data_IF_566516030740
#
_entry.id   IF_566516030740
#
_cell.length_a   1.000
_cell.length_b   1.000
_cell.length_c   1.000
_cell.angle_alpha   90.00
_cell.angle_beta   90.00
_cell.angle_gamma   90.00
#
_symmetry.space_group_name_H-M   'P 1'
#
loop_
_entity.id
_entity.type
_entity.pdbx_description
1 polymer ?
#
# COMPACT_ATOMS: atom_id res chain seq x y z
N UNK A 1 7.30 27.50 -14.37
CA UNK A 1 8.79 26.91 -14.51
C UNK A 1 8.22 25.70 -13.92
N UNK A 2 7.71 25.89 -13.09
CA UNK A 2 7.09 24.77 -12.01
C UNK A 2 6.36 23.70 -12.54
N UNK A 3 5.49 23.95 -13.31
CA UNK A 3 4.58 23.25 -14.31
C UNK A 3 5.65 22.57 -15.64
N UNK A 4 6.41 23.09 -15.88
CA UNK A 4 7.43 22.65 -16.74
C UNK A 4 7.62 21.50 -16.01
N UNK A 5 8.53 21.16 -14.94
CA UNK A 5 9.40 20.73 -14.35
C UNK A 5 8.49 18.63 -13.92
N UNK A 6 7.03 19.54 -13.54
CA UNK A 6 6.04 18.29 -13.65
C UNK A 6 5.98 17.82 -14.90
N UNK A 7 5.88 17.94 -16.05
CA UNK A 7 5.01 17.61 -17.48
C UNK A 7 6.52 16.97 -18.20
N UNK A 8 8.05 17.28 -17.70
CA UNK A 8 8.87 16.50 -18.21
C UNK A 8 9.22 15.34 -17.33
N UNK A 9 8.89 15.64 -16.12
CA UNK A 9 9.03 14.05 -15.40
C UNK A 9 8.05 12.93 -15.45
N UNK A 10 6.40 13.75 -15.70
CA UNK A 10 4.95 13.08 -16.65
C UNK A 10 5.74 12.07 -17.71
N UNK A 11 6.51 13.10 -18.38
CA UNK A 11 6.54 12.89 -19.93
C UNK A 11 7.65 11.79 -20.05
N UNK A 12 8.93 11.94 -19.17
CA UNK A 12 9.62 10.87 -19.06
C UNK A 12 9.40 9.37 -18.71
N UNK A 13 8.41 9.52 -17.61
CA UNK A 13 7.84 8.32 -17.26
C UNK A 13 6.77 7.22 -18.05
N UNK A 14 6.14 8.18 -19.05
CA UNK A 14 5.18 7.79 -19.77
C UNK A 14 6.04 7.54 -21.01
N UNK A 15 6.77 8.22 -21.41
CA UNK A 15 8.02 7.62 -22.37
C UNK A 15 8.21 5.99 -22.07
N UNK A 16 8.67 5.83 -20.72
CA UNK A 16 9.57 5.14 -20.26
C UNK A 16 8.81 3.67 -20.37
N UNK A 17 7.61 3.64 -19.60
CA UNK A 17 6.44 2.91 -19.95
C UNK A 17 5.61 2.49 -21.14
N UNK A 18 5.66 3.26 -22.24
CA UNK A 18 5.59 2.92 -23.66
C UNK A 18 6.67 1.81 -24.41
N UNK A 19 7.77 2.63 -24.10
CA UNK A 19 9.18 2.05 -24.55
C UNK A 19 9.03 0.53 -24.04
N UNK A 20 9.19 0.55 -22.56
CA UNK A 20 8.97 -0.97 -22.31
C UNK A 20 7.83 -1.90 -22.67
N UNK A 21 6.71 -1.39 -22.56
CA UNK A 21 5.37 -1.85 -23.15
C UNK A 21 5.66 -3.12 -24.27
N UNK A 22 6.57 -1.90 -25.86
CA UNK A 22 6.67 -2.46 -27.07
C UNK A 22 7.68 -3.44 -26.75
N UNK A 23 8.35 -3.93 -25.89
CA UNK A 23 9.99 -4.67 -25.63
C UNK A 23 8.80 -6.18 -25.62
N UNK A 24 8.14 -6.94 -26.39
CA UNK A 24 7.44 -8.44 -26.33
C UNK A 24 7.96 -9.41 -25.15
N UNK A 25 9.67 -9.21 -24.83
CA UNK A 25 9.88 -10.15 -24.48
C UNK A 25 10.35 -9.96 -22.40
N UNK A 26 10.20 -8.34 -22.54
CA UNK A 26 10.28 -7.77 -21.27
C UNK A 26 8.90 -7.95 -20.48
N UNK A 27 7.28 -7.84 -21.55
CA UNK A 27 6.34 -7.58 -21.12
C UNK A 27 5.91 -9.27 -20.33
N UNK A 28 6.04 -10.35 -21.54
CA UNK A 28 6.02 -11.73 -21.34
C UNK A 28 6.82 -12.34 -19.85
N UNK A 29 7.79 -11.45 -19.61
CA UNK A 29 8.60 -12.04 -18.44
C UNK A 29 7.90 -11.52 -17.02
N UNK A 30 7.05 -10.15 -17.09
CA UNK A 30 6.64 -10.15 -16.17
C UNK A 30 5.10 -10.36 -15.53
N UNK A 31 4.44 -10.53 -17.02
CA UNK A 31 3.19 -11.18 -17.05
C UNK A 31 3.07 -12.44 -16.55
N UNK A 32 4.31 -13.31 -16.52
CA UNK A 32 4.46 -14.35 -15.70
C UNK A 32 5.39 -15.04 -14.28
N UNK A 33 5.81 -13.56 -14.16
CA UNK A 33 6.09 -13.30 -12.87
C UNK A 33 5.43 -13.11 -11.05
N UNK A 34 5.74 -14.44 -10.73
CA UNK A 34 5.17 -14.33 -9.27
C UNK A 34 5.22 -13.64 -8.46
N UNK A 35 6.14 -12.40 -8.13
CA UNK A 35 6.30 -11.13 -8.03
C UNK A 35 5.77 -10.44 -8.10
N UNK A 36 4.80 -9.92 -9.09
CA UNK A 36 4.16 -8.79 -10.15
C UNK A 36 2.50 -9.62 -9.68
N UNK A 37 2.37 -10.79 -10.40
CA UNK A 37 1.34 -11.75 -10.51
C UNK A 37 0.66 -12.60 -9.38
N UNK A 38 -0.41 -12.56 -8.82
CA UNK A 38 -0.61 -12.82 -7.58
C UNK A 38 -2.06 -13.84 -8.39
N UNK A 39 -2.73 -14.93 -7.27
CA UNK A 39 -3.90 -15.46 -7.89
C UNK A 39 -5.31 -14.08 -7.83
N UNK A 40 -5.05 -13.32 -6.42
CA UNK A 40 -6.05 -11.97 -6.54
C UNK A 40 -5.81 -11.47 -7.66
N UNK A 41 -4.71 -10.46 -8.33
CA UNK A 41 -4.63 -9.55 -9.26
C UNK A 41 -4.26 -9.72 -10.84
N UNK A 42 -4.51 -11.47 -10.70
CA UNK A 42 -3.45 -11.72 -12.35
C UNK A 42 -4.68 -11.08 -13.47
N UNK A 43 -4.25 -10.58 -14.54
CA UNK A 43 -5.42 -10.20 -15.89
C UNK A 43 -5.74 -11.16 -16.54
N UNK A 44 -5.23 -12.36 -16.52
CA UNK A 44 -5.06 -13.56 -17.63
C UNK A 44 -6.58 -14.80 -16.89
N UNK A 45 -6.62 -14.07 -15.34
CA UNK A 45 -7.56 -14.62 -14.48
C UNK A 45 -9.02 -13.73 -14.55
N UNK A 46 -8.68 -12.78 -14.92
CA UNK A 46 -9.86 -11.45 -15.17
C UNK A 46 -10.30 -11.77 -16.33
N UNK A 47 -9.66 -12.01 -17.74
CA UNK A 47 -9.88 -11.62 -18.95
C UNK A 47 -10.62 -13.70 -18.91
N UNK A 48 -10.66 -14.47 -18.30
CA UNK A 48 -11.37 -15.62 -18.00
C UNK A 48 -12.30 -16.01 -17.42
N UNK A 49 -12.59 -15.12 -16.19
CA UNK A 49 -13.93 -14.58 -15.42
C UNK A 49 -14.74 -13.82 -16.73
N UNK A 50 -14.00 -12.83 -17.55
CA UNK A 50 -15.18 -12.21 -18.46
C UNK A 50 -15.67 -13.07 -19.44
N UNK A 51 -14.75 -14.41 -19.96
CA UNK A 51 -14.98 -15.12 -20.95
C UNK A 51 -16.06 -16.29 -20.33
N UNK A 52 -16.17 -16.73 -19.05
CA UNK A 52 -16.39 -17.33 -18.20
C UNK A 52 -18.65 -16.63 -18.13
N UNK A 53 -18.26 -15.53 -17.71
CA UNK A 53 -19.96 -14.57 -17.90
C UNK A 53 -20.55 -14.26 -19.07
N UNK A 54 -19.46 -14.29 -20.11
CA UNK A 54 -20.42 -14.21 -21.69
C UNK A 54 -20.91 -15.59 -22.21
N UNK A 55 -20.31 -16.91 -21.49
CA UNK A 55 -21.27 -18.36 -21.51
C UNK A 55 -22.08 -18.43 -20.69
N UNK A 56 -22.81 -17.26 -20.16
CA UNK A 56 -23.54 -17.38 -18.87
C UNK A 56 -23.22 -18.46 -17.76
N UNK A 57 -22.00 -18.58 -17.67
CA UNK A 57 -21.56 -19.52 -16.28
C UNK A 57 -21.19 -18.57 -15.34
N UNK A 58 -21.35 -18.88 -13.89
CA UNK A 58 -20.62 -18.40 -12.83
C UNK A 58 -19.08 -17.74 -13.07
N UNK A 59 -18.49 -16.93 -13.05
CA UNK A 59 -17.01 -17.18 -12.85
C UNK A 59 -16.24 -17.14 -12.19
N UNK A 60 -16.65 -17.69 -10.76
CA UNK A 60 -16.59 -18.05 -9.64
C UNK A 60 -16.20 -19.75 -9.55
N UNK A 61 -16.93 -20.45 -10.33
CA UNK A 61 -16.94 -22.39 -10.70
C UNK A 61 -15.54 -22.71 -11.25
N UNK A 62 -14.95 -23.24 -10.03
CA UNK A 62 -13.65 -24.02 -9.97
C UNK A 62 -12.56 -22.67 -8.74
N UNK A 63 -12.86 -22.10 -8.60
CA UNK A 63 -11.99 -20.89 -7.79
C UNK A 63 -10.80 -20.01 -8.67
N UNK A 64 -10.94 -20.17 -9.75
CA UNK A 64 -9.97 -19.49 -10.87
C UNK A 64 -9.83 -17.62 -10.13
N UNK A 65 -11.24 -17.24 -10.44
CA UNK A 65 -11.13 -16.05 -10.12
C UNK A 65 -11.35 -15.36 -8.62
N UNK A 66 -10.55 -14.50 -8.33
CA UNK A 66 -10.99 -14.14 -7.14
C UNK A 66 -11.13 -12.56 -6.75
N UNK A 67 -11.48 -12.19 -7.93
CA UNK A 67 -12.03 -10.62 -7.90
C UNK A 67 -13.24 -10.55 -7.77
N UNK A 68 -13.86 -9.38 -7.25
CA UNK A 68 -15.65 -9.10 -6.92
C UNK A 68 -15.99 -9.22 -8.48
N UNK A 69 -17.39 -9.44 -8.01
CA UNK A 69 -18.17 -9.02 -9.27
C UNK A 69 -18.22 -7.82 -9.31
N UNK A 70 -18.02 -6.83 -8.93
CA UNK A 70 -18.18 -5.18 -9.35
C UNK A 70 -16.97 -4.91 -9.59
N UNK A 71 -15.81 -5.67 -9.61
CA UNK A 71 -14.40 -4.84 -10.21
C UNK A 71 -14.66 -6.17 -11.46
N UNK A 72 -14.77 -7.15 -11.57
CA UNK A 72 -15.07 -7.98 -13.10
C UNK A 72 -16.11 -7.36 -13.85
N UNK A 73 -17.46 -6.77 -13.63
CA UNK A 73 -18.24 -6.01 -14.51
C UNK A 73 -17.44 -5.38 -14.86
N UNK A 74 -16.82 -3.88 -14.17
CA UNK A 74 -16.02 -2.57 -14.21
C UNK A 74 -14.82 -3.11 -15.48
N UNK A 75 -14.08 -4.44 -14.97
CA UNK A 75 -12.85 -4.84 -15.98
C UNK A 75 -13.61 -5.32 -17.68
N UNK A 76 -15.08 -6.07 -17.59
CA UNK A 76 -15.65 -6.74 -18.91
C UNK A 76 -16.46 -5.17 -19.20
N UNK A 77 -16.57 -3.80 -18.83
CA UNK A 77 -16.81 -2.67 -19.33
C UNK A 77 -15.29 -2.14 -19.92
N UNK A 78 -14.36 -1.81 -19.23
CA UNK A 78 -12.85 -1.54 -20.08
C UNK A 78 -12.42 -2.20 -21.06
N UNK A 79 -13.07 -3.76 -21.17
CA UNK A 79 -12.22 -4.39 -22.15
C UNK A 79 -12.89 -4.64 -23.40
N UNK A 80 -14.39 -4.51 -22.95
CA UNK A 80 -15.47 -3.65 -24.75
C UNK A 80 -14.81 -2.42 -25.02
N UNK A 81 -14.88 -1.68 -24.29
CA UNK A 81 -14.37 -0.26 -24.91
C UNK A 81 -13.11 -0.20 -25.26
N UNK A 82 -12.03 -0.63 -25.15
CA UNK A 82 -10.74 -0.34 -25.65
C UNK A 82 -10.71 -1.79 -27.07
N UNK A 83 -11.56 -2.83 -27.16
CA UNK A 83 -11.80 -3.62 -28.00
C UNK A 83 -10.33 -4.66 -27.75
N UNK A 84 -9.91 -4.95 -26.48
CA UNK A 84 -9.12 -5.74 -26.18
C UNK A 84 -7.54 -5.02 -25.84
N UNK A 85 -7.32 -3.64 -26.60
CA UNK A 85 -6.25 -3.32 -26.17
C UNK A 85 -6.53 -2.64 -24.93
N UNK A 86 -5.70 -2.99 -24.06
CA UNK A 86 -5.91 -2.94 -22.37
C UNK A 86 -4.73 -1.99 -22.27
N UNK A 87 -3.91 -2.05 -22.69
CA UNK A 87 -2.28 -1.17 -22.19
C UNK A 87 -2.25 -0.14 -21.99
N UNK A 88 -3.13 0.82 -22.76
CA UNK A 88 -3.39 2.39 -22.56
C UNK A 88 -3.95 2.64 -21.19
N UNK A 89 -4.69 2.08 -21.06
CA UNK A 89 -5.57 2.07 -19.86
C UNK A 89 -4.80 1.81 -18.40
N UNK A 90 -3.62 0.42 -18.27
CA UNK A 90 -2.94 0.43 -17.44
C UNK A 90 -1.93 1.67 -17.09
N UNK A 91 -1.38 2.17 -18.70
CA UNK A 91 -0.58 3.35 -18.47
C UNK A 91 -1.10 4.28 -17.99
N UNK A 92 -2.46 4.89 -18.72
CA UNK A 92 -3.09 5.44 -17.90
C UNK A 92 -3.51 5.83 -16.31
N UNK A 93 -3.68 4.93 -15.89
CA UNK A 93 -4.45 4.21 -14.65
C UNK A 93 -3.16 4.78 -13.37
N UNK A 94 -1.89 3.93 -14.16
CA UNK A 94 -0.77 4.33 -13.35
C UNK A 94 -0.14 6.07 -13.47
N UNK A 95 -0.07 6.22 -14.66
CA UNK A 95 0.20 7.94 -14.38
C UNK A 95 -0.78 9.04 -13.25
N UNK A 96 -2.15 8.21 -13.64
CA UNK A 96 -3.05 9.08 -12.86
C UNK A 96 -2.57 8.68 -10.89
N UNK A 97 -2.71 7.46 -10.91
CA UNK A 97 -2.24 7.58 -9.63
C UNK A 97 -0.77 8.23 -8.79
N UNK A 98 -0.04 8.06 -9.84
CA UNK A 98 1.39 9.18 -9.68
C UNK A 98 0.94 10.65 -9.64
N UNK A 99 0.59 11.09 -10.86
CA UNK A 99 -0.05 12.20 -10.19
C UNK A 99 -1.11 12.84 -8.70
N UNK A 100 -2.04 11.45 -9.08
CA UNK A 100 -2.94 12.24 -7.85
C UNK A 100 -1.49 11.93 -6.10
N UNK A 101 -0.64 10.86 -6.47
CA UNK A 101 0.56 10.87 -5.13
C UNK A 101 1.33 12.29 -4.86
N UNK A 102 1.52 12.66 -6.39
CA UNK A 102 2.27 14.27 -5.92
C UNK A 102 1.51 15.23 -5.50
N UNK A 103 0.00 15.02 -5.36
CA UNK A 103 -1.09 16.22 -4.71
C UNK A 103 -1.06 16.10 -3.62
N UNK A 104 -1.30 14.66 -3.25
CA UNK A 104 -1.25 14.43 -1.59
C UNK A 104 -0.12 14.80 -0.90
N UNK A 105 1.35 14.42 -1.40
CA UNK A 105 2.30 14.84 -1.04
C UNK A 105 3.05 15.92 -0.60
N UNK A 106 2.68 17.05 -1.50
CA UNK A 106 2.33 18.47 -1.37
C UNK A 106 1.27 18.92 -0.51
N UNK A 107 0.33 18.21 -0.43
CA UNK A 107 -1.08 18.99 0.70
C UNK A 107 -0.42 18.12 1.81
N UNK A 108 0.11 17.23 2.18
CA UNK A 108 0.60 16.86 3.58
C UNK A 108 1.67 17.57 3.79
N UNK A 109 2.37 18.08 3.30
CA UNK A 109 3.76 18.58 3.60
C UNK A 109 3.25 20.18 3.92
N UNK A 110 2.28 20.68 3.08
CA UNK A 110 1.99 21.89 3.57
C UNK A 110 0.95 21.94 4.85
N UNK A 111 0.50 21.04 5.32
CA UNK A 111 -0.17 20.48 6.66
C UNK A 111 0.42 20.64 7.73
N UNK A 112 1.50 19.74 7.24
CA UNK A 112 2.65 19.70 8.60
C UNK A 112 3.49 20.85 8.82
N UNK A 113 3.93 21.85 7.56
CA UNK A 113 4.42 22.97 7.60
C UNK A 113 3.44 23.75 8.58
N UNK A 114 2.03 24.29 7.96
CA UNK A 114 0.80 25.16 8.72
C UNK A 114 0.79 24.79 10.05
N UNK A 115 1.03 23.49 10.81
CA UNK A 115 0.82 23.05 11.94
C UNK A 115 2.24 23.18 12.78
N UNK A 116 3.46 23.40 12.23
CA UNK A 116 4.35 23.59 12.71
C UNK A 116 4.71 25.17 13.19
N UNK A 117 3.70 25.70 12.25
CA UNK A 117 3.95 27.66 12.90
C UNK A 117 3.23 27.37 13.71
N UNK A 118 1.84 27.03 13.76
CA UNK A 118 1.05 27.56 14.30
C UNK A 118 1.42 26.58 15.90
N UNK A 119 2.52 25.69 15.83
CA UNK A 119 3.10 25.21 17.15
C UNK A 119 4.47 25.77 17.68
N UNK A 120 4.54 26.45 17.16
CA UNK A 120 6.19 26.98 16.94
C UNK A 120 5.94 28.18 18.34
N UNK A 121 5.28 28.35 18.73
CA UNK A 121 5.44 29.33 20.57
C UNK A 121 5.60 27.91 21.27
N UNK A 122 5.51 26.39 21.77
CA UNK A 122 5.55 25.46 22.29
C UNK A 122 7.21 24.78 22.09
N UNK A 123 7.28 25.25 20.75
CA UNK A 123 9.26 24.93 20.35
C UNK A 123 9.78 25.68 21.07
N UNK A 124 11.46 24.58 21.71
CA UNK A 124 12.39 25.42 22.05
C UNK A 124 13.02 26.29 21.13
N UNK A 125 13.64 26.92 20.84
CA UNK A 125 14.51 27.73 20.03
C UNK A 125 15.54 27.04 19.28
N UNK A 126 16.39 26.24 20.01
CA UNK A 126 17.46 25.02 19.43
C UNK A 126 16.84 24.39 18.44
N UNK A 127 15.51 24.01 18.46
CA UNK A 127 14.81 23.19 17.56
C UNK A 127 14.60 23.73 15.80
N UNK A 128 15.15 25.21 16.17
CA UNK A 128 15.29 25.63 14.42
C UNK A 128 15.56 25.26 13.05
N UNK A 129 16.36 24.10 13.76
CA UNK A 129 17.37 23.61 11.85
C UNK A 129 16.43 22.09 11.63
N UNK A 130 15.14 21.82 12.91
CA UNK A 130 14.53 20.55 12.46
C UNK A 130 13.03 21.62 11.52
N UNK A 131 12.52 22.38 11.53
CA UNK A 131 11.75 22.97 10.87
C UNK A 131 11.80 22.85 9.43
N UNK A 132 10.40 22.40 9.13
CA UNK A 132 10.53 22.07 7.44
C UNK A 132 10.28 23.46 7.02
N UNK A 133 10.81 23.98 5.73
CA UNK A 133 11.18 25.05 5.18
C UNK A 133 10.20 24.58 3.84
N UNK A 134 9.76 25.87 3.03
CA UNK A 134 9.16 26.16 1.74
C UNK A 134 9.82 25.32 0.62
N UNK A 135 10.97 25.60 0.92
CA UNK A 135 12.19 25.08 -0.21
C UNK A 135 11.94 23.34 -0.28
N UNK A 136 12.21 22.91 1.21
CA UNK A 136 11.97 21.52 1.55
C UNK A 136 10.44 21.00 1.01
N UNK A 137 9.27 21.84 0.80
CA UNK A 137 8.23 21.12 0.06
C UNK A 137 8.06 21.07 -0.36
N UNK A 138 8.59 21.59 -1.35
CA UNK A 138 7.95 22.29 -3.31
C UNK A 138 9.51 20.38 -3.80
N UNK A 139 10.61 20.32 -2.99
CA UNK A 139 11.76 19.46 -3.02
C UNK A 139 10.93 18.51 -2.54
N UNK A 140 10.65 18.07 -2.12
CA UNK A 140 10.01 16.77 -1.36
C UNK A 140 8.98 16.07 -2.16
N UNK A 141 8.05 16.79 -2.46
CA UNK A 141 6.70 16.80 -3.13
C UNK A 141 7.44 16.24 -4.60
N UNK A 142 7.96 16.84 -5.36
CA UNK A 142 8.91 16.48 -6.40
C UNK A 142 9.14 15.52 -6.88
N UNK A 143 10.26 14.70 -5.34
CA UNK A 143 11.01 13.58 -4.84
C UNK A 143 9.89 12.90 -4.99
N UNK A 144 8.83 13.15 -4.72
CA UNK A 144 7.45 11.44 -4.59
C UNK A 144 7.14 11.31 -5.88
N UNK A 145 7.28 12.73 -6.89
CA UNK A 145 6.42 12.78 -8.17
C UNK A 145 7.85 11.49 -8.82
N UNK A 146 8.59 11.85 -9.07
CA UNK A 146 10.24 11.14 -9.10
C UNK A 146 10.16 9.84 -8.66
N UNK A 147 9.86 9.35 -7.48
CA UNK A 147 9.73 8.05 -7.02
C UNK A 147 8.34 7.25 -7.85
N UNK A 148 7.71 7.86 -8.10
CA UNK A 148 6.59 7.09 -8.36
C UNK A 148 6.30 7.35 -10.31
N UNK A 149 7.14 7.92 -10.62
CA UNK A 149 7.61 7.75 -12.21
C UNK A 149 8.34 6.82 -12.55
N UNK A 150 9.82 6.34 -11.52
CA UNK A 150 10.78 5.75 -11.96
C UNK A 150 10.68 4.44 -11.16
N UNK A 151 9.73 4.31 -9.98
CA UNK A 151 9.90 3.05 -9.04
C UNK A 151 9.41 1.70 -10.15
N UNK A 152 10.50 0.87 -10.04
CA UNK A 152 10.66 0.16 -11.24
C UNK A 152 9.52 -1.32 -10.53
N UNK A 153 8.45 -1.28 -8.92
CA UNK A 153 8.04 -2.06 -8.84
C UNK A 153 6.46 -1.78 -8.99
N UNK A 154 6.42 -0.60 -9.37
CA UNK A 154 5.08 0.52 -10.39
C UNK A 154 5.09 -0.04 -11.96
N UNK A 155 6.18 0.60 -12.05
CA UNK A 155 6.58 0.12 -13.91
C UNK A 155 6.28 -1.39 -13.90
N UNK A 156 6.92 -2.33 -13.18
CA UNK A 156 6.82 -3.49 -13.38
C UNK A 156 5.52 -4.19 -13.27
N UNK A 157 4.62 -3.78 -12.17
CA UNK A 157 3.42 -3.83 -12.22
C UNK A 157 2.23 -3.37 -13.21
N UNK A 158 2.43 -2.54 -13.56
CA UNK A 158 2.27 -1.78 -14.91
C UNK A 158 2.31 -2.75 -16.19
N UNK A 159 3.75 -3.17 -16.53
CA UNK A 159 3.91 -3.97 -17.40
C UNK A 159 3.43 -5.79 -17.39
N UNK A 160 3.46 -6.28 -16.27
CA UNK A 160 2.39 -7.20 -15.74
C UNK A 160 0.65 -7.51 -16.07
N UNK A 161 0.33 -6.19 -16.48
CA UNK A 161 -0.98 -5.83 -16.28
C UNK A 161 -1.68 -6.03 -15.09
N UNK A 162 -0.90 -5.95 -13.80
CA UNK A 162 -1.48 -6.76 -12.63
C UNK A 162 -2.93 -5.30 -12.57
N UNK A 163 -4.17 -6.24 -12.58
CA UNK A 163 -5.21 -5.50 -11.70
C UNK A 163 -5.09 -4.36 -10.54
N UNK A 164 -3.63 -4.60 -9.84
CA UNK A 164 -3.63 -4.09 -8.98
C UNK A 164 -3.13 -2.23 -9.22
N UNK A 165 -2.93 -2.25 -10.49
CA UNK A 165 -2.73 -0.58 -11.07
C UNK A 165 -3.89 -0.14 -10.47
N UNK A 166 -5.18 -0.50 -10.66
CA UNK A 166 -6.46 -0.23 -10.49
C UNK A 166 -6.64 -0.03 -8.91
N UNK A 167 -5.99 -1.09 -8.36
CA UNK A 167 -6.86 -1.18 -6.34
C UNK A 167 -5.41 -0.09 -5.98
N UNK A 168 -4.22 0.73 -6.07
CA UNK A 168 -3.31 1.51 -5.98
C UNK A 168 -4.07 2.75 -6.13
N UNK A 169 -4.82 2.68 -7.35
CA UNK A 169 -5.24 4.31 -7.80
C UNK A 169 -6.54 4.36 -6.39
N UNK A 170 -7.34 3.10 -6.99
CA UNK A 170 -8.01 3.57 -5.78
C UNK A 170 -8.44 3.74 -4.18
N UNK A 171 -7.08 3.17 -3.79
CA UNK A 171 -5.98 3.24 -2.47
C UNK A 171 -5.17 4.46 -2.86
N UNK A 172 -4.89 5.10 -3.41
CA UNK A 172 -4.39 6.77 -3.69
C UNK A 172 -5.34 7.52 -3.68
N UNK A 173 -6.81 7.34 -4.22
CA UNK A 173 -7.88 8.40 -3.94
C UNK A 173 -8.54 8.49 -2.66
N UNK A 174 -8.49 6.92 -2.24
CA UNK A 174 -8.68 7.20 -0.66
C UNK A 174 -7.83 8.28 0.32
N UNK A 175 -6.35 7.88 -0.29
CA UNK A 175 -5.66 8.93 0.51
C UNK A 175 -5.77 10.26 0.45
N UNK A 176 -5.85 10.51 -1.21
CA UNK A 176 -6.55 11.85 -1.34
C UNK A 176 -8.18 12.62 -0.66
N UNK A 177 -8.57 11.66 -0.48
CA UNK A 177 -9.60 12.14 0.26
C UNK A 177 -9.93 12.16 1.38
N UNK A 178 -8.84 11.59 2.30
CA UNK A 178 -8.93 11.56 3.71
C UNK A 178 -7.94 12.72 4.09
N UNK A 179 -6.88 13.29 3.07
CA UNK A 179 -6.52 14.54 3.24
C UNK A 179 -6.84 15.25 2.87
N UNK A 180 -7.91 15.44 2.19
CA UNK A 180 -8.88 16.94 1.71
C UNK A 180 -10.00 16.65 2.33
N UNK A 181 -9.80 15.81 3.58
CA UNK A 181 -10.77 15.98 4.64
C UNK A 181 -12.87 15.59 4.07
N UNK A 182 -12.75 15.38 2.94
CA UNK A 182 -13.97 14.61 2.15
C UNK A 182 -14.70 13.30 2.74
N UNK A 183 -15.47 13.58 3.41
CA UNK A 183 -16.17 12.13 4.04
C UNK A 183 -16.66 11.18 3.27
N UNK A 184 -17.60 11.41 2.32
CA UNK A 184 -18.51 10.53 1.49
C UNK A 184 -17.56 10.43 0.32
N UNK A 185 -16.69 10.86 -0.36
CA UNK A 185 -15.67 10.27 -1.37
C UNK A 185 -14.97 9.40 -0.68
N UNK A 186 -14.81 9.67 0.91
CA UNK A 186 -13.24 8.81 1.14
C UNK A 186 -13.88 7.51 1.53
N UNK A 187 -15.35 7.22 2.44
CA UNK A 187 -16.06 6.11 2.90
C UNK A 187 -16.13 5.55 1.22
N UNK A 188 -16.67 5.87 0.25
CA UNK A 188 -16.68 4.98 -0.81
C UNK A 188 -15.31 4.73 -1.42
N UNK A 189 -14.64 5.27 -1.39
CA UNK A 189 -13.34 4.72 -2.26
C UNK A 189 -12.46 3.97 -1.03
N UNK A 190 -12.75 3.88 0.10
CA UNK A 190 -12.65 2.73 1.43
C UNK A 190 -12.94 1.35 0.87
N UNK A 191 -14.32 1.97 1.43
CA UNK A 191 -15.53 0.58 0.75
C UNK A 191 -15.23 -0.37 -0.51
N UNK A 192 -14.94 -0.02 -1.15
CA UNK A 192 -14.51 -0.07 -2.77
C UNK A 192 -13.02 -1.06 -2.54
N UNK A 193 -12.30 -0.23 -2.11
CA UNK A 193 -10.57 -0.90 -2.10
C UNK A 193 -10.61 -1.73 -0.55
N UNK A 194 -11.38 -2.16 0.04
CA UNK A 194 -11.87 -2.78 0.84
C UNK A 194 -12.36 -4.00 0.43
N UNK A 195 -13.46 -3.97 -0.55
CA UNK A 195 -13.91 -5.23 -0.66
C UNK A 195 -13.60 -5.75 -1.76
N UNK A 196 -12.09 -5.23 -2.44
CA UNK A 196 -11.31 -5.78 -3.20
C UNK A 196 -10.62 -6.66 -2.97
N UNK A 197 -9.91 -5.97 -1.54
CA UNK A 197 -9.10 -6.39 -0.57
C UNK A 197 -8.87 -6.45 0.76
N UNK A 198 -8.93 -7.35 1.27
CA UNK A 198 -9.83 -6.74 2.50
C UNK A 198 -9.07 -5.97 3.70
N UNK A 199 -7.67 -5.94 3.61
CA UNK A 199 -6.61 -5.43 4.60
C UNK A 199 -6.92 -3.69 4.72
N UNK A 200 -7.21 -3.24 4.02
CA UNK A 200 -7.59 -1.24 3.72
C UNK A 200 -8.30 -1.37 4.91
N UNK A 201 -9.61 -2.30 5.51
CA UNK A 201 -10.47 -1.69 6.52
C UNK A 201 -9.82 -1.31 7.74
N UNK A 202 -9.13 -1.44 7.65
CA UNK A 202 -7.97 -1.23 9.02
C UNK A 202 -7.70 0.55 8.87
N UNK A 203 -7.86 1.35 7.92
CA UNK A 203 -8.05 2.35 7.34
C UNK A 203 -9.01 3.55 7.58
N UNK A 204 -10.23 2.45 8.62
CA UNK A 204 -11.19 3.11 9.27
C UNK A 204 -10.60 3.78 10.96
N UNK A 205 -9.17 3.49 11.25
CA UNK A 205 -9.06 3.99 12.75
C UNK A 205 -8.30 5.27 12.30
N UNK A 206 -7.16 5.49 11.52
CA UNK A 206 -6.86 7.00 11.45
C UNK A 206 -7.88 7.95 10.55
N UNK A 207 -9.15 6.97 10.44
CA UNK A 207 -10.17 8.64 9.70
C UNK A 207 -11.10 8.60 10.65
N UNK A 208 -11.42 7.59 11.78
CA UNK A 208 -11.90 8.36 12.87
C UNK A 208 -11.20 9.15 13.76
N UNK A 209 -10.06 9.24 13.78
CA UNK A 209 -9.27 10.07 14.25
C UNK A 209 -9.23 11.84 13.28
N UNK A 210 -9.08 11.78 12.16
CA UNK A 210 -8.87 13.03 11.16
C UNK A 210 -10.23 13.48 11.24
N UNK A 211 -11.38 12.99 11.45
CA UNK A 211 -12.64 13.60 11.00
C UNK A 211 -13.10 13.94 12.37
N UNK A 212 -12.69 13.62 13.31
CA UNK A 212 -13.23 14.10 14.59
C UNK A 212 -12.29 15.35 15.45
N UNK A 213 -10.64 15.11 14.81
CA UNK A 213 -9.81 16.18 15.30
C UNK A 213 -10.49 17.64 15.81
N UNK A 214 -11.35 17.85 14.72
CA UNK A 214 -11.76 19.93 15.11
C UNK A 214 -13.02 19.99 15.91
N UNK A 215 -13.55 19.05 16.31
CA UNK A 215 -14.97 19.17 17.04
C UNK A 215 -14.59 19.20 18.53
N UNK A 216 -15.99 19.84 19.38
CA UNK A 216 -15.83 20.08 20.62
C UNK A 216 -16.28 18.30 20.93
N UNK A 217 -15.92 17.78 22.44
CA UNK A 217 -15.62 16.25 22.43
C UNK A 217 -17.06 15.78 22.47
N UNK A 218 -18.07 16.36 22.55
CA UNK A 218 -19.82 16.28 21.87
C UNK A 218 -19.68 15.80 20.29
N UNK A 219 -19.81 16.70 19.71
CA UNK A 219 -19.60 16.74 18.17
C UNK A 219 -18.48 15.77 17.65
N UNK A 220 -17.36 15.68 18.38
CA UNK A 220 -16.50 14.60 17.88
C UNK A 220 -17.27 13.16 17.86
N UNK A 221 -17.65 12.34 18.80
CA UNK A 221 -18.69 11.19 19.22
C UNK A 221 -19.67 11.04 18.45
N UNK A 222 -20.30 12.01 17.71
CA UNK A 222 -21.47 12.18 16.99
C UNK A 222 -20.97 11.51 15.48
N UNK A 223 -19.38 12.53 15.28
CA UNK A 223 -18.60 12.39 14.15
C UNK A 223 -18.26 11.11 13.76
N UNK A 224 -17.79 10.32 14.66
CA UNK A 224 -17.48 8.89 14.83
C UNK A 224 -18.32 7.92 15.05
N UNK A 225 -19.88 7.97 15.40
CA UNK A 225 -20.79 7.55 15.06
C UNK A 225 -21.10 7.59 13.51
N UNK A 226 -20.98 8.89 12.88
CA UNK A 226 -21.66 8.80 11.44
C UNK A 226 -20.36 8.19 10.67
N UNK A 227 -19.18 8.48 10.75
CA UNK A 227 -18.38 7.67 9.90
C UNK A 227 -18.27 6.37 9.94
N UNK A 228 -18.73 5.66 10.93
CA UNK A 228 -19.36 4.33 11.33
C UNK A 228 -20.14 3.44 10.41
N UNK A 229 -21.30 4.77 10.91
CA UNK A 229 -22.74 4.43 10.46
C UNK A 229 -22.77 4.59 8.67
N UNK A 230 -21.58 5.49 8.38
CA UNK A 230 -21.91 5.50 7.03
C UNK A 230 -21.24 4.47 6.18
N UNK A 231 -19.68 3.88 6.89
CA UNK A 231 -19.50 2.98 7.02
C UNK A 231 -20.26 1.43 6.25
N UNK A 232 -20.60 1.20 7.24
CA UNK A 232 -21.97 0.23 7.28
C UNK A 232 -22.85 0.04 6.09
N UNK A 233 -23.31 1.17 5.93
CA UNK A 233 -23.94 1.65 4.96
C UNK A 233 -23.95 1.37 3.54
N UNK A 234 -22.66 1.67 3.11
CA UNK A 234 -21.48 1.94 1.77
C UNK A 234 -21.66 0.43 1.58
N UNK A 235 -20.62 0.03 2.65
CA UNK A 235 -19.97 -1.50 2.43
C UNK A 235 -21.51 -2.47 2.03
N UNK A 236 -22.32 -2.17 3.44
CA UNK A 236 -23.26 -3.38 2.85
C UNK A 236 -24.06 -2.57 1.66
N UNK A 237 -23.91 -1.87 1.10
CA UNK A 237 -24.43 -1.31 -0.33
C UNK A 237 -23.82 -1.90 -1.35
N UNK A 238 -21.81 -2.09 -1.55
CA UNK A 238 -21.56 -2.37 -1.89
C UNK A 238 -21.65 -4.74 -1.85
N UNK A 239 -22.01 -4.96 -0.95
CA UNK A 239 -22.22 -6.42 -0.99
C UNK A 239 -23.74 -6.63 -1.36
N UNK A 240 -24.49 -5.96 -1.64
CA UNK A 240 -25.93 -5.91 -2.37
C UNK A 240 -25.76 -5.87 -3.75
N UNK A 241 -25.01 -4.94 -4.02
CA UNK A 241 -24.78 -4.67 -5.82
C UNK A 241 -24.18 -5.61 -6.24
N UNK A 242 -22.97 -6.55 -5.37
CA UNK A 242 -22.40 -7.80 -5.94
C UNK A 242 -23.09 -8.71 -6.02
N UNK A 243 -23.96 -9.12 -5.10
CA UNK A 243 -24.76 -9.84 -4.77
C UNK A 243 -26.09 -9.77 -6.32
N UNK A 244 -26.14 -8.58 -6.49
CA UNK A 244 -27.52 -8.51 -7.56
C UNK A 244 -26.23 -8.89 -9.03
N UNK A 245 -25.07 -8.26 -9.08
CA UNK A 245 -23.82 -8.64 -10.49
C UNK A 245 -23.85 -9.65 -10.61
N UNK A 246 -23.83 -10.64 -9.64
CA UNK A 246 -23.86 -12.29 -9.49
C UNK A 246 -24.92 -13.17 -9.59
N UNK A 247 -25.71 -12.66 -10.22
CA UNK A 247 -26.93 -13.69 -10.30
C UNK A 247 -27.76 -13.10 -9.27
N UNK A 248 -27.61 -12.51 -8.31
CA UNK A 248 -28.47 -13.29 -6.83
C UNK A 248 -28.33 -14.44 -6.00
N UNK A 249 -26.67 -14.85 -6.60
CA UNK A 249 -26.05 -15.59 -5.31
C UNK A 249 -24.43 -15.25 -4.42
N UNK A 250 -24.78 -16.09 -3.64
CA UNK A 250 -23.36 -15.61 -2.78
C UNK A 250 -21.77 -16.02 -2.50
N UNK A 251 -22.49 -17.23 -3.82
CA UNK A 251 -20.41 -17.52 -4.20
C UNK A 251 -19.42 -17.34 -4.20
N UNK A 252 -19.58 -15.72 -4.95
CA UNK A 252 -18.44 -14.98 -4.63
C UNK A 252 -18.06 -14.65 -3.32
N UNK A 253 -18.98 -14.78 -2.11
CA UNK A 253 -17.94 -14.26 -0.83
C UNK A 253 -16.45 -15.51 -0.83
N UNK A 254 -17.23 -16.93 -0.81
CA UNK A 254 -16.55 -18.03 -0.77
C UNK A 254 -15.14 -17.56 -1.71
N UNK A 255 -15.33 -17.16 -2.75
CA UNK A 255 -14.02 -17.03 -4.11
C UNK A 255 -13.10 -16.12 -3.70
N UNK A 256 -14.04 -14.81 -3.08
CA UNK A 256 -13.24 -13.68 -2.82
C UNK A 256 -12.31 -13.37 -1.44
N UNK A 257 -13.62 -13.47 -0.63
CA UNK A 257 -13.13 -13.00 0.93
C UNK A 257 -12.40 -14.53 1.68
N UNK A 258 -13.36 -15.56 1.46
CA UNK A 258 -12.78 -17.12 2.29
C UNK A 258 -11.06 -16.91 1.74
N UNK A 259 -11.32 -17.50 0.44
CA UNK A 259 -9.85 -17.07 -0.10
C UNK A 259 -8.71 -16.43 0.14
N UNK A 260 -8.63 -15.14 0.84
CA UNK A 260 -7.99 -14.36 1.25
C UNK A 260 -7.63 -14.78 2.64
N UNK A 261 -9.02 -15.07 3.49
CA UNK A 261 -8.99 -15.67 4.88
C UNK A 261 -8.23 -17.25 5.35
N UNK A 262 -8.44 -17.67 4.34
CA UNK A 262 -8.14 -19.32 4.50
C UNK A 262 -6.69 -19.64 3.75
N UNK A 263 -6.48 -19.10 3.14
CA UNK A 263 -5.43 -18.86 2.13
C UNK A 263 -4.74 -20.08 1.03
N UNK A 264 -5.31 -21.17 0.78
CA UNK A 264 -5.63 -22.26 0.34
C UNK A 264 -4.84 -22.19 -1.08
N UNK A 265 -4.37 -21.25 -1.63
CA UNK A 265 -3.24 -21.14 -2.73
C UNK A 265 -2.01 -21.33 -2.14
N UNK A 266 -0.93 -21.73 -2.57
CA UNK A 266 0.94 -21.82 -2.14
C UNK A 266 1.50 -21.10 -3.29
N UNK A 267 0.90 -20.86 -4.38
CA UNK A 267 1.62 -20.39 -5.35
C UNK A 267 2.61 -19.17 -4.73
N UNK A 268 3.87 -19.34 -5.35
CA UNK A 268 4.79 -18.54 -4.71
C UNK A 268 4.48 -16.86 -5.33
N UNK A 269 4.90 -16.57 -4.11
CA UNK A 269 4.69 -14.82 -4.14
C UNK A 269 6.02 -14.11 -3.32
N UNK A 270 5.48 -13.02 -2.49
CA UNK A 270 6.63 -12.06 -2.31
C UNK A 270 6.35 -12.41 -0.61
N UNK A 271 5.00 -12.68 -0.21
CA UNK A 271 5.05 -12.94 0.87
C UNK A 271 4.95 -13.83 1.82
N UNK A 272 5.10 -13.69 3.02
CA UNK A 272 5.84 -15.34 4.05
C UNK A 272 4.56 -16.31 3.84
N UNK A 273 3.64 -16.25 3.32
CA UNK A 273 2.21 -17.04 3.60
C UNK A 273 2.44 -18.61 2.77
N UNK A 274 3.21 -18.34 1.33
CA UNK A 274 2.74 -19.51 0.63
C UNK A 274 3.85 -20.46 1.19
N UNK A 275 5.35 -20.21 1.64
CA UNK A 275 6.48 -20.97 1.81
C UNK A 275 5.69 -21.90 3.00
N UNK A 276 6.11 -20.74 3.88
CA UNK A 276 5.33 -21.49 5.85
C UNK A 276 4.17 -22.04 5.45
N UNK A 277 3.13 -21.95 4.66
CA UNK A 277 2.12 -22.89 4.94
C UNK A 277 2.50 -24.23 4.26
N UNK A 278 3.53 -24.41 3.39
CA UNK A 278 3.61 -25.47 2.95
C UNK A 278 4.43 -26.51 3.33
N UNK A 279 5.16 -26.01 4.33
CA UNK A 279 6.43 -26.73 5.08
C UNK A 279 5.46 -26.87 6.81
N UNK A 280 4.26 -26.24 6.55
CA UNK A 280 3.51 -26.86 8.13
C UNK A 280 2.49 -28.26 7.78
N UNK A 281 2.41 -28.87 9.27
CA UNK A 281 1.54 -29.82 9.18
C UNK A 281 0.14 -29.10 8.93
N UNK A 282 -0.84 -29.79 8.28
CA UNK A 282 -2.07 -29.10 7.94
C UNK A 282 -2.98 -29.47 9.42
N UNK A 283 -2.41 -30.34 10.42
CA UNK A 283 -3.33 -30.09 11.55
C UNK A 283 -2.88 -28.48 12.35
N UNK A 284 -2.39 -28.39 12.16
CA UNK A 284 -1.89 -26.73 13.18
C UNK A 284 -2.35 -25.65 11.70
N UNK A 285 -2.74 -25.90 10.45
CA UNK A 285 -2.91 -24.71 9.62
C UNK A 285 -3.82 -23.82 9.95
N UNK A 286 -5.21 -24.30 10.48
CA UNK A 286 -5.78 -23.67 10.78
C UNK A 286 -5.38 -22.15 11.97
N UNK A 287 -4.75 -22.63 13.44
CA UNK A 287 -4.25 -22.16 14.01
C UNK A 287 -3.12 -21.10 13.62
N UNK A 288 -2.36 -21.19 13.21
CA UNK A 288 -1.19 -20.22 12.20
C UNK A 288 -2.19 -19.68 11.10
N UNK A 289 -3.32 -19.50 10.47
CA UNK A 289 -3.48 -18.94 9.61
C UNK A 289 -4.27 -17.90 10.43
N UNK A 290 -5.27 -18.21 11.43
CA UNK A 290 -5.93 -17.19 12.37
C UNK A 290 -4.73 -16.21 13.34
N UNK A 291 -3.99 -16.83 13.53
CA UNK A 291 -3.14 -16.08 14.35
C UNK A 291 -2.50 -15.06 13.50
N UNK A 292 -1.69 -15.23 12.21
CA UNK A 292 -1.25 -14.18 11.01
C UNK A 292 -2.44 -13.61 10.40
N UNK A 293 -3.52 -13.01 10.67
CA UNK A 293 -5.21 -12.91 10.49
C UNK A 293 -5.02 -11.62 11.37
N UNK A 294 -4.86 -12.05 12.57
CA UNK A 294 -4.98 -11.67 13.59
C UNK A 294 -4.04 -10.73 14.08
N UNK A 295 -2.70 -11.01 13.71
CA UNK A 295 -1.47 -10.01 13.81
C UNK A 295 -1.42 -8.77 13.06
N UNK A 296 -2.09 -8.77 11.82
CA UNK A 296 -2.54 -7.30 10.89
C UNK A 296 -3.53 -6.67 11.65
N UNK A 297 -4.76 -7.16 11.81
CA UNK A 297 -5.86 -7.04 11.95
C UNK A 297 -6.25 -6.10 13.23
N UNK A 298 -5.45 -6.76 14.63
CA UNK A 298 -5.77 -6.46 15.61
C UNK A 298 -4.33 -5.64 16.36
N UNK A 299 -3.50 -6.81 16.38
CA UNK A 299 -2.50 -6.34 17.19
C UNK A 299 -1.78 -5.63 16.87
N UNK A 300 -1.61 -4.93 15.86
CA UNK A 300 -1.09 -3.54 14.94
C UNK A 300 -1.56 -2.51 15.12
N UNK A 301 -3.07 -2.85 15.00
CA UNK A 301 -3.91 -1.85 14.47
C UNK A 301 -3.76 -1.00 16.24
N UNK A 302 -4.46 -1.70 17.26
CA UNK A 302 -4.56 -0.55 18.27
C UNK A 302 -3.85 -0.16 19.22
N UNK A 303 -2.65 -0.77 19.41
CA UNK A 303 -1.43 0.32 19.72
C UNK A 303 -0.93 0.94 18.80
N UNK A 304 -0.86 1.26 17.71
CA UNK A 304 -0.34 2.00 16.64
C UNK A 304 -1.22 3.36 17.03
N UNK A 305 -3.32 2.90 16.77
CA UNK A 305 -3.89 4.04 16.76
C UNK A 305 -4.05 4.82 18.23
N UNK A 306 -3.95 4.31 19.43
CA UNK A 306 -3.53 4.87 20.50
C UNK A 306 -2.24 5.66 20.86
N UNK A 307 -0.91 5.62 20.21
CA UNK A 307 -0.02 5.86 19.64
C UNK A 307 0.25 7.28 19.19
N UNK A 308 -0.25 6.79 17.99
CA UNK A 308 -0.80 8.14 16.71
C UNK A 308 -2.04 8.98 17.12
N UNK A 309 -2.73 8.72 18.14
CA UNK A 309 -3.91 9.26 18.29
C UNK A 309 -4.18 11.00 17.61
N UNK A 310 -2.83 11.80 17.89
CA UNK A 310 -2.72 12.95 17.30
C UNK A 310 -2.37 13.09 15.66
N UNK A 311 -1.55 12.34 14.79
CA UNK A 311 -0.72 12.42 13.58
C UNK A 311 -1.68 11.10 12.77
N UNK A 312 -2.96 11.36 12.39
CA UNK A 312 -3.53 9.82 11.76
C UNK A 312 -2.99 10.28 10.18
N UNK A 313 -2.38 11.12 9.78
CA UNK A 313 -1.55 10.82 8.25
C UNK A 313 -0.29 9.78 8.36
N UNK A 314 0.46 10.52 9.90
CA UNK A 314 1.49 9.31 9.66
C UNK A 314 1.19 7.86 10.17
N UNK A 315 -0.17 7.74 10.51
CA UNK A 315 -0.67 6.12 10.92
C UNK A 315 -1.68 5.55 10.15
N UNK A 316 -2.06 6.71 8.56
CA UNK A 316 -2.31 6.13 8.01
C UNK A 316 -1.47 5.51 6.68
N UNK A 317 0.17 6.10 6.50
CA UNK A 317 0.91 5.69 5.59
C UNK A 317 1.30 4.15 6.52
N UNK A 318 1.58 4.33 7.86
CA UNK A 318 2.32 3.05 8.63
C UNK A 318 1.43 1.76 8.73
N UNK A 319 0.04 2.33 8.78
CA UNK A 319 -1.07 1.01 8.34
C UNK A 319 -0.97 0.46 6.89
N UNK A 320 -0.92 0.99 6.32
CA UNK A 320 -0.40 0.69 5.00
C UNK A 320 0.78 -0.09 4.09
N UNK A 321 1.79 1.02 5.05
CA UNK A 321 3.19 -0.38 4.52
C UNK A 321 3.07 -1.94 5.94
N UNK A 322 2.26 -1.47 6.74
CA UNK A 322 2.50 -2.95 7.70
C UNK A 322 1.21 -3.57 7.02
N UNK A 323 0.15 -3.78 6.45
CA UNK A 323 -0.22 -4.71 5.79
C UNK A 323 -0.29 -5.38 4.52
N UNK A 324 0.54 -4.16 3.66
CA UNK A 324 1.56 -4.56 2.44
C UNK A 324 2.77 -5.71 2.65
N UNK A 325 3.03 -5.56 4.18
CA UNK A 325 4.17 -6.48 4.61
C UNK A 325 3.75 -8.00 5.14
N UNK A 326 2.37 -8.10 5.73
CA UNK A 326 2.07 -9.20 6.34
C UNK A 326 0.20 -9.88 5.57
N UNK A 327 -0.03 -9.02 4.30
CA UNK A 327 -1.00 -9.39 3.57
C UNK A 327 -0.81 -10.79 2.83
N UNK A 328 -2.17 -11.81 3.13
CA UNK A 328 -1.42 -13.05 2.21
C UNK A 328 -1.46 -13.44 1.37
N UNK A 329 -1.74 -12.32 0.17
CA UNK A 329 -1.14 -12.70 -1.13
C UNK A 329 -0.89 -10.98 -1.58
N UNK A 330 0.78 -10.54 -1.30
CA UNK A 330 1.39 -9.12 -1.60
C UNK A 330 1.89 -9.94 -3.02
N UNK A 331 2.18 -8.99 -3.99
CA UNK A 331 2.92 -9.07 -4.95
C UNK A 331 3.89 -7.20 -4.68
N UNK A 332 4.82 -6.89 -5.73
CA UNK A 332 5.76 -5.59 -5.20
C UNK A 332 5.06 -4.77 -5.68
N UNK A 333 3.62 -4.91 -6.29
CA UNK A 333 2.78 -3.55 -6.54
C UNK A 333 1.94 -2.82 -5.25
N UNK A 334 1.93 -3.72 -4.25
CA UNK A 334 1.31 -3.40 -2.97
C UNK A 334 2.29 -2.28 -2.43
N UNK A 335 3.73 -2.85 -2.55
CA UNK A 335 4.94 -2.07 -1.64
C UNK A 335 5.65 -0.94 -2.71
N UNK A 336 5.04 -0.73 -3.67
CA UNK A 336 5.31 0.32 -4.87
C UNK A 336 4.60 1.29 -4.25
N UNK A 337 2.90 1.70 -3.77
CA UNK A 337 2.34 2.33 -2.92
C UNK A 337 3.12 3.26 -1.42
N UNK A 338 3.57 2.23 -0.83
CA UNK A 338 4.12 3.33 0.30
C UNK A 338 5.27 3.70 0.10
N UNK A 339 6.31 3.04 -0.48
CA UNK A 339 7.74 3.37 -1.01
C UNK A 339 7.58 4.67 -1.83
N UNK A 340 6.66 5.03 -2.56
CA UNK A 340 6.38 5.97 -3.62
C UNK A 340 6.25 7.37 -2.23
N UNK A 341 5.20 7.64 -1.32
CA UNK A 341 5.27 8.38 -0.21
C UNK A 341 6.38 8.63 0.39
N UNK A 342 7.57 7.51 0.78
CA UNK A 342 8.57 7.35 1.63
C UNK A 342 9.21 8.92 1.76
N UNK A 343 9.74 9.55 0.54
CA UNK A 343 9.94 11.17 0.17
C UNK A 343 9.48 12.12 1.13
N UNK A 344 7.74 12.18 1.36
CA UNK A 344 7.73 12.73 2.24
C UNK A 344 8.41 12.98 3.60
N UNK A 345 8.75 11.78 4.07
CA UNK A 345 9.59 11.63 5.71
C UNK A 345 10.68 11.89 5.06
N UNK A 346 11.39 12.55 4.21
CA UNK A 346 12.43 12.44 3.90
C UNK A 346 13.01 13.54 4.96
N UNK A 347 12.53 14.19 6.31
CA UNK A 347 13.08 15.26 7.27
C UNK A 347 13.58 14.17 8.14
N UNK A 348 12.98 13.09 8.67
CA UNK A 348 13.11 12.03 9.42
C UNK A 348 14.52 10.83 9.09
N UNK A 349 15.09 10.90 7.61
CA UNK A 349 16.13 9.86 7.69
C UNK A 349 17.17 9.89 8.24
N UNK A 350 17.55 11.97 8.72
CA UNK A 350 18.34 12.11 9.93
C UNK A 350 18.89 11.21 10.82
N UNK A 351 17.09 10.77 11.46
CA UNK A 351 16.73 10.00 12.41
C UNK A 351 16.64 8.34 12.65
N UNK A 352 17.17 8.05 11.08
CA UNK A 352 17.29 6.36 11.04
C UNK A 352 18.23 5.76 11.09
N UNK A 353 18.14 4.78 11.64
CA UNK A 353 19.79 4.14 12.24
C UNK A 353 20.24 3.18 11.33
N UNK A 354 19.65 2.44 10.58
CA UNK A 354 19.79 0.85 9.95
C UNK A 354 19.86 1.67 8.46
N UNK A 355 19.83 2.41 7.76
CA UNK A 355 19.45 2.84 6.94
C UNK A 355 20.34 2.08 5.29
N UNK A 356 21.76 2.33 5.62
CA UNK A 356 22.08 1.61 4.89
C UNK A 356 22.12 0.22 4.60
N UNK A 357 21.91 -0.45 5.21
CA UNK A 357 21.51 -2.15 5.90
C UNK A 357 20.13 -2.46 5.00
N UNK A 358 18.65 -1.53 5.41
CA UNK A 358 17.59 -1.75 4.66
C UNK A 358 17.90 -1.45 3.00
N UNK A 359 18.66 -0.13 3.04
CA UNK A 359 18.58 -0.38 1.51
C UNK A 359 19.26 -1.37 0.61
N UNK A 360 20.36 -1.80 1.31
CA UNK A 360 21.10 -2.97 0.95
C UNK A 360 20.07 -4.73 0.66
N UNK A 361 19.61 -4.44 1.88
CA UNK A 361 18.41 -5.85 2.13
C UNK A 361 17.88 -5.36 1.04
N UNK A 362 17.00 -4.08 0.51
CA UNK A 362 16.06 -4.20 -0.74
C UNK A 362 16.80 -4.31 -1.82
N UNK A 363 17.94 -3.97 -2.26
CA UNK A 363 18.48 -3.91 -3.15
C UNK A 363 19.15 -5.62 -3.96
N UNK A 364 19.66 -5.96 -2.62
CA UNK A 364 20.05 -7.49 -3.08
C UNK A 364 18.70 -8.29 -3.33
N UNK A 365 17.38 -8.23 -2.35
CA UNK A 365 16.22 -8.74 -2.22
C UNK A 365 15.71 -8.35 -3.93
N UNK A 366 15.36 -7.30 -4.65
CA UNK A 366 15.06 -7.21 -5.59
C UNK A 366 15.71 -8.12 -6.95
N UNK A 367 16.87 -7.96 -6.71
CA UNK A 367 18.23 -8.16 -7.76
C UNK A 367 18.30 -9.60 -7.87
N UNK A 368 18.40 -10.19 -6.55
CA UNK A 368 18.20 -11.72 -6.22
C UNK A 368 16.91 -12.60 -6.90
N UNK A 369 16.04 -12.00 -6.33
CA UNK A 369 14.62 -12.81 -6.22
C UNK A 369 14.41 -13.30 -8.07
N UNK A 370 14.98 -12.48 -8.70
CA UNK A 370 14.12 -12.94 -10.43
C UNK A 370 15.22 -13.90 -10.75
N UNK A 371 16.72 -13.60 -10.02
CA UNK A 371 17.91 -14.82 -10.61
C UNK A 371 17.51 -16.24 -10.00
N UNK A 372 17.29 -16.31 -8.54
CA UNK A 372 17.06 -17.47 -7.69
C UNK A 372 15.07 -18.06 -8.47
N UNK A 373 14.32 -17.13 -8.69
CA UNK A 373 13.31 -17.65 -9.34
C UNK A 373 13.78 -18.57 -10.49
N UNK A 374 14.53 -18.05 -11.74
CA UNK A 374 15.32 -18.10 -12.92
C UNK A 374 15.54 -20.02 -12.72
N UNK A 375 16.98 -19.80 -11.47
CA UNK A 375 17.80 -20.86 -11.07
C UNK A 375 16.48 -22.18 -10.77
N UNK A 376 15.79 -22.00 -9.59
CA UNK A 376 14.35 -22.85 -9.02
C UNK A 376 13.74 -23.27 -10.43
N UNK A 377 12.93 -22.36 -11.34
CA UNK A 377 12.06 -23.20 -12.25
C UNK A 377 12.69 -23.54 -13.41
N UNK A 378 13.40 -22.45 -14.02
CA UNK A 378 14.35 -23.17 -15.65
C UNK A 378 15.01 -23.70 -15.21
N UNK A 379 16.26 -23.89 -14.49
CA UNK A 379 17.86 -24.26 -14.76
C UNK A 379 17.15 -25.75 -13.84
N UNK A 380 16.85 -25.43 -12.75
CA UNK A 380 16.71 -26.43 -11.75
C UNK A 380 17.68 -26.42 -10.62
N UNK A 381 18.79 -25.70 -10.76
CA UNK A 381 19.73 -25.75 -9.83
C UNK A 381 19.75 -25.42 -8.65
N UNK A 382 18.48 -25.01 -8.23
CA UNK A 382 18.37 -23.90 -7.08
C UNK A 382 17.04 -24.72 -6.45
N UNK A 383 16.66 -24.62 -5.18
CA UNK A 383 15.30 -25.20 -4.40
C UNK A 383 14.47 -23.42 -4.62
N UNK A 384 13.07 -24.17 -3.89
CA UNK A 384 12.28 -23.08 -3.76
C UNK A 384 12.86 -21.82 -2.46
N UNK A 385 13.94 -22.68 -1.36
CA UNK A 385 14.23 -22.34 -0.19
C UNK A 385 15.32 -21.33 -0.57
N UNK A 386 15.49 -21.15 -1.88
CA UNK A 386 16.18 -20.06 -2.15
C UNK A 386 15.93 -18.55 -2.86
N UNK A 387 14.73 -18.70 -3.10
CA UNK A 387 13.54 -17.86 -3.75
C UNK A 387 13.13 -17.16 -2.36
N UNK A 388 12.51 -18.17 -1.27
CA UNK A 388 11.70 -17.98 -0.29
C UNK A 388 12.68 -16.82 0.56
N UNK A 389 13.99 -17.39 0.75
CA UNK A 389 14.83 -16.22 1.56
C UNK A 389 14.95 -15.03 1.26
N UNK A 390 15.39 -14.72 -0.13
CA UNK A 390 15.02 -13.36 -0.70
C UNK A 390 13.71 -13.05 -0.27
N UNK A 391 12.82 -13.08 -0.96
CA UNK A 391 11.33 -12.56 -0.50
C UNK A 391 11.08 -12.48 1.50
N UNK A 392 11.81 -13.23 2.21
CA UNK A 392 11.85 -13.25 3.54
C UNK A 392 12.69 -11.96 4.03
N UNK A 393 13.86 -11.78 3.33
CA UNK A 393 15.46 -10.69 3.03
C UNK A 393 14.28 -9.33 3.02
N UNK A 394 13.26 -9.71 1.91
CA UNK A 394 12.48 -8.43 0.93
C UNK A 394 11.53 -7.58 2.70
N UNK A 395 10.97 -8.69 3.18
CA UNK A 395 10.16 -8.29 4.32
C UNK A 395 10.50 -7.83 5.51
N UNK A 396 11.62 -8.65 5.97
CA UNK A 396 12.35 -8.14 7.23
C UNK A 396 12.98 -6.88 6.56
N UNK A 397 13.68 -6.20 5.32
CA UNK A 397 13.75 -4.90 5.19
C UNK A 397 12.86 -3.95 5.12
N UNK A 398 11.62 -4.57 4.37
CA UNK A 398 9.96 -3.58 4.70
C UNK A 398 10.23 -3.38 6.46
N UNK A 399 9.63 -4.27 7.00
CA UNK A 399 9.89 -4.49 8.73
C UNK A 399 10.35 -3.56 9.21
N UNK A 400 12.04 -3.59 9.04
CA UNK A 400 12.90 -2.80 9.59
C UNK A 400 12.56 -0.84 9.35
N UNK A 401 12.50 -0.78 7.81
CA UNK A 401 12.03 0.14 7.39
C UNK A 401 11.31 1.39 7.90
N UNK A 402 10.12 0.44 8.39
CA UNK A 402 8.51 0.81 9.39
C UNK A 402 8.98 0.61 10.61
N UNK A 403 9.90 0.17 11.32
CA UNK A 403 10.08 0.09 12.92
C UNK A 403 11.40 1.30 12.78
N UNK A 404 12.22 1.67 12.03
CA UNK A 404 13.00 2.78 12.30
C UNK A 404 12.02 4.45 11.82
N UNK A 405 11.35 4.21 10.76
CA UNK A 405 10.66 5.07 10.56
C UNK A 405 10.04 6.20 11.51
N UNK A 406 9.33 4.77 12.49
CA UNK A 406 8.05 5.23 13.22
C UNK A 406 8.81 5.43 14.60
N UNK A 407 10.01 5.06 14.76
CA UNK A 407 11.39 5.37 16.10
C UNK A 407 11.69 6.96 15.74
N UNK A 408 12.38 7.30 14.48
CA UNK A 408 13.31 8.27 14.39
C UNK A 408 11.43 9.68 14.01
N UNK A 409 10.22 8.91 13.69
CA UNK A 409 8.83 9.85 13.88
C UNK A 409 8.88 10.41 15.59
N UNK A 410 8.86 9.53 16.16
CA UNK A 410 8.85 9.48 18.03
C UNK A 410 10.02 10.55 18.60
N UNK A 411 11.25 10.19 18.18
CA UNK A 411 12.56 10.97 17.95
C UNK A 411 12.49 12.74 17.64
N UNK A 412 12.20 12.87 16.06
CA UNK A 412 11.96 13.97 16.04
C UNK A 412 10.68 15.07 17.16
N UNK A 413 9.96 14.00 17.41
CA UNK A 413 8.40 14.79 18.10
C UNK A 413 9.08 15.23 19.24
N UNK A 414 9.83 13.95 20.17
CA UNK A 414 10.55 14.27 21.29
C UNK A 414 11.47 15.48 21.37
N UNK A 415 12.37 15.74 20.22
CA UNK A 415 13.14 16.39 20.29
C UNK A 415 12.68 18.25 19.77
N UNK A 416 11.28 18.12 19.14
CA UNK A 416 10.89 19.49 18.98
C UNK A 416 10.15 19.99 20.11
N UNK A 417 9.62 18.89 21.14
CA UNK A 417 9.00 20.01 22.87
C UNK A 417 9.87 19.76 23.27
N UNK A 418 10.81 19.37 23.46
CA UNK A 418 12.13 18.96 24.78
C UNK A 418 13.38 19.63 24.57
N UNK A 419 13.80 19.87 22.94
CA UNK A 419 15.04 20.45 22.62
C UNK A 419 16.11 19.43 21.96
N UNK A 420 16.91 19.75 21.36
CA UNK A 420 17.99 18.99 20.90
C UNK A 420 19.05 18.50 22.05
N UNK A 421 19.02 19.58 23.14
CA UNK A 421 20.23 19.25 23.82
C UNK A 421 19.76 18.43 24.78
N UNK A 422 20.21 17.22 24.93
CA UNK A 422 20.08 15.93 25.74
C UNK A 422 20.34 16.56 27.44
N UNK A 423 19.23 16.38 28.86
CA UNK A 423 19.79 17.08 30.00
C UNK A 423 21.10 15.66 29.93
N UNK A 424 22.06 16.50 30.33
CA UNK A 424 23.59 15.38 31.06
C UNK A 424 22.99 15.14 32.02
N UNK A 425 23.19 13.63 31.96
CA UNK A 425 23.35 13.33 33.62
C UNK A 425 24.38 12.67 34.04
N UNK A 426 25.54 13.34 34.93
CA UNK A 426 26.80 13.68 35.26
C UNK A 426 27.71 13.05 33.77
N UNK A 427 27.89 14.57 33.12
CA UNK A 427 28.75 14.72 32.08
C UNK A 427 28.96 13.36 30.90
N UNK A 428 28.06 12.49 30.69
CA UNK A 428 27.88 11.85 29.95
C UNK A 428 26.82 12.07 28.89
N UNK A 429 26.47 12.37 27.59
CA UNK A 429 25.45 12.43 26.99
C UNK A 429 24.42 11.43 26.89
N UNK A 430 23.48 11.51 27.74
CA UNK A 430 22.01 10.49 27.37
C UNK A 430 21.86 9.94 26.76
N UNK A 431 21.65 8.14 25.93
CA UNK A 431 21.26 7.89 25.19
C UNK A 431 19.61 8.19 25.13
N UNK A 432 18.75 8.79 24.16
CA UNK A 432 17.41 8.43 24.70
C UNK A 432 16.85 7.09 23.80
N UNK A 433 16.63 6.06 24.79
CA UNK A 433 15.86 4.87 24.78
C UNK A 433 14.72 5.18 24.96
N UNK A 434 13.61 5.26 23.87
CA UNK A 434 12.09 5.40 24.50
C UNK A 434 11.76 3.57 24.72
N UNK A 435 11.73 3.83 26.04
CA UNK A 435 11.03 2.05 26.39
C UNK A 435 9.60 2.46 25.81
#
# INVERSE_FOLDING_TARGET
MLDHIESTYVGIGLALRIFLFFQTRIRNYFEESGEFVTPLNSWKRVIEGIYLRKLNLSPFVGSIVHETPLSLFFYSKLHAITNGHVEGLFIAADLLSAILTYKIAHRILTQLFDQEIKEKSKYKKDSELLWLTEANIQKSAYAVLLCSMINPLSIGTCLAKSSLVFHNLLLTMTFYFFITYQLLPFIITLCLTSSISLYPIILIAPALLQFSKNNSNNRSIIRICLVIILFIIVSFGILILNFFLNHQSWSFIESTYSFIFHVPDYTPNIGIFWYFFTEMFDHFRSLFVWTFQMHVLLLYLLPFTIRLRRDPIFLFWLLCALFCTFKSYPAYGDAAFYFNFLPIWSFLFRYVRHSLIIICMVLVAILMAPITWYLWIYTGSANANFYFAMTMVFNVAQTFLVSDLFYAYLKRKFFLKNGITIPQFNGVEGQLEFR
#
